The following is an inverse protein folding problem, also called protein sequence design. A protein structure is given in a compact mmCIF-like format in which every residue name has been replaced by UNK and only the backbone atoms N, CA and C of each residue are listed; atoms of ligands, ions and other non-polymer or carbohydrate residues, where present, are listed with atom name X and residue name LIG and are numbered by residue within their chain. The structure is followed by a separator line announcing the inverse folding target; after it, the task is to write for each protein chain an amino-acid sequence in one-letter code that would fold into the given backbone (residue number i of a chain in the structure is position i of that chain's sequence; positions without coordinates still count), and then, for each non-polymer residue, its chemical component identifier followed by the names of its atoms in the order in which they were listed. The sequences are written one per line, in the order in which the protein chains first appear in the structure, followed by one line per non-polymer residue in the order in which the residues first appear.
data_IF_756327962088
#
_entry.id   IF_756327962088
#
_cell.length_a   1.000
_cell.length_b   1.000
_cell.length_c   1.000
_cell.angle_alpha   90.00
_cell.angle_beta   90.00
_cell.angle_gamma   90.00
#
_symmetry.space_group_name_H-M   'P 1'
#
loop_
_entity.id
_entity.type
_entity.pdbx_description
1 polymer ?
#
# COMPACT_ATOMS: atom_id res chain seq x y z
N UNK A 1 -23.70 -10.52 -11.53
CA UNK A 1 -22.68 -9.25 -11.63
C UNK A 1 -21.49 -9.76 -10.47
N UNK A 2 -19.98 -9.68 -10.89
CA UNK A 2 -19.33 -9.38 -10.03
C UNK A 2 -19.15 -8.23 -9.30
N UNK A 3 -18.78 -8.63 -8.24
CA UNK A 3 -18.78 -7.54 -7.13
C UNK A 3 -17.61 -6.75 -7.22
N UNK A 4 -16.25 -6.82 -8.04
CA UNK A 4 -14.86 -6.70 -7.70
C UNK A 4 -14.60 -6.74 -9.23
N UNK A 5 -14.09 -5.37 -9.47
CA UNK A 5 -13.72 -5.08 -10.85
C UNK A 5 -12.19 -4.86 -11.07
N UNK A 6 -12.01 -4.24 -10.11
CA UNK A 6 -10.17 -4.18 -10.26
C UNK A 6 -9.61 -3.71 -8.76
N UNK A 7 -8.55 -4.74 -8.84
CA UNK A 7 -8.08 -5.81 -7.63
C UNK A 7 -6.43 -4.80 -8.01
N UNK A 8 -5.94 -3.38 -6.92
CA UNK A 8 -4.87 -3.10 -6.84
C UNK A 8 -3.62 -3.22 -6.01
N UNK A 9 -2.69 -4.22 -6.09
CA UNK A 9 -1.83 -4.07 -5.01
C UNK A 9 -0.79 -3.03 -5.06
N UNK A 10 -0.69 -1.91 -4.40
CA UNK A 10 -0.58 -0.66 -4.15
C UNK A 10 1.08 -0.74 -3.59
N UNK A 11 1.42 -1.66 -2.91
CA UNK A 11 3.17 -1.77 -2.25
C UNK A 11 3.27 -3.92 -2.34
N UNK A 12 4.33 -4.00 -2.28
CA UNK A 12 4.50 -5.25 -1.90
C UNK A 12 5.35 -6.23 -0.48
N UNK A 13 5.33 -5.20 0.02
CA UNK A 13 5.75 -5.54 2.08
C UNK A 13 4.72 -5.89 2.25
N UNK A 14 5.38 -7.32 3.50
CA UNK A 14 4.10 -8.14 3.68
C UNK A 14 3.24 -7.84 4.84
N UNK A 15 3.48 -6.13 5.38
CA UNK A 15 2.27 -5.70 6.07
C UNK A 15 1.45 -5.05 5.09
N UNK A 16 1.08 -5.20 3.77
CA UNK A 16 0.30 -4.35 2.70
C UNK A 16 -0.59 -5.72 2.34
N UNK A 17 0.06 -6.96 1.99
CA UNK A 17 -0.08 -7.92 0.87
C UNK A 17 -0.55 -9.50 1.63
N UNK A 18 -0.15 -9.51 2.52
CA UNK A 18 -1.16 -10.66 3.41
C UNK A 18 -2.23 -10.79 3.12
N UNK A 19 -2.37 -12.26 2.51
CA UNK A 19 -3.89 -12.72 1.77
C UNK A 19 -4.25 -12.10 0.87
N UNK A 20 -3.37 -10.99 -0.28
CA UNK A 20 -3.59 -10.90 -1.36
C UNK A 20 -3.68 -11.67 -2.92
N UNK A 21 -3.50 -12.92 -2.77
CA UNK A 21 -3.35 -13.92 -3.16
C UNK A 21 -4.59 -14.59 -3.23
N UNK A 22 -5.35 -15.04 -2.24
CA UNK A 22 -6.37 -15.12 -1.58
C UNK A 22 -7.51 -13.95 -2.28
N UNK A 23 -7.94 -13.05 -2.34
CA UNK A 23 -8.10 -11.94 -3.01
C UNK A 23 -8.18 -12.10 -4.57
N UNK A 24 -6.88 -11.98 -4.84
CA UNK A 24 -6.84 -12.49 -6.73
C UNK A 24 -7.40 -13.72 -6.67
N UNK A 25 -7.58 -14.71 -6.21
CA UNK A 25 -7.88 -16.06 -6.57
C UNK A 25 -9.16 -16.12 -6.52
N UNK A 26 -9.52 -15.64 -5.48
CA UNK A 26 -11.39 -15.81 -5.58
C UNK A 26 -12.01 -14.46 -5.97
N UNK A 27 -11.41 -13.08 -6.57
CA UNK A 27 -11.90 -12.30 -7.58
C UNK A 27 -11.82 -11.96 -9.32
N UNK A 28 -11.92 -13.68 -9.98
CA UNK A 28 -11.75 -13.75 -11.19
C UNK A 28 -12.22 -13.17 -12.15
N UNK A 29 -12.92 -12.06 -11.96
CA UNK A 29 -13.04 -11.68 -13.23
C UNK A 29 -12.82 -10.10 -13.00
N UNK A 30 -11.79 -9.64 -11.60
CA UNK A 30 -11.32 -8.69 -11.86
C UNK A 30 -9.98 -8.14 -12.17
N UNK A 31 -9.88 -7.03 -13.11
CA UNK A 31 -8.61 -6.75 -13.30
C UNK A 31 -7.52 -6.48 -12.52
N UNK A 32 -5.92 -7.22 -11.91
CA UNK A 32 -5.17 -7.37 -11.46
C UNK A 32 -4.04 -6.28 -11.78
N UNK A 33 -4.38 -5.25 -10.43
CA UNK A 33 -2.55 -4.40 -11.05
C UNK A 33 -1.40 -4.02 -10.40
N UNK A 34 -0.76 -3.59 -10.34
CA UNK A 34 0.51 -3.40 -9.60
C UNK A 34 1.67 -2.99 -10.33
N UNK A 35 2.71 -2.06 -9.55
CA UNK A 35 3.51 -1.30 -10.24
C UNK A 35 4.41 -1.88 -11.14
N UNK A 36 4.72 -1.39 -12.27
CA UNK A 36 5.27 -1.88 -13.64
C UNK A 36 7.01 -2.30 -13.10
N UNK A 37 7.37 -1.72 -11.87
CA UNK A 37 8.71 -1.91 -11.45
C UNK A 37 8.57 -3.74 -10.85
N UNK A 38 7.56 -4.70 -10.63
CA UNK A 38 7.14 -5.93 -10.10
C UNK A 38 6.88 -7.25 -11.10
N UNK A 39 6.88 -6.51 -12.40
CA UNK A 39 7.09 -7.72 -13.37
C UNK A 39 8.15 -7.78 -14.18
N UNK A 40 9.61 -6.82 -13.67
CA UNK A 40 10.94 -6.51 -14.89
C UNK A 40 11.56 -8.27 -13.89
N UNK A 41 12.11 -8.53 -14.90
CA UNK A 41 13.06 -9.40 -15.01
C UNK A 41 14.31 -9.47 -13.37
N UNK A 42 14.51 -8.56 -13.15
CA UNK A 42 15.53 -7.95 -11.45
C UNK A 42 14.14 -8.47 -10.78
N UNK A 43 12.91 -8.18 -10.92
CA UNK A 43 12.20 -8.69 -9.29
C UNK A 43 11.65 -9.98 -9.68
N UNK A 44 11.15 -10.48 -11.22
CA UNK A 44 10.90 -12.16 -11.02
C UNK A 44 11.93 -12.76 -10.37
N UNK A 45 13.38 -12.60 -11.16
CA UNK A 45 14.11 -13.13 -10.29
C UNK A 45 14.38 -12.96 -8.47
N UNK A 46 14.40 -12.42 -7.73
CA UNK A 46 13.99 -11.69 -6.59
C UNK A 46 13.47 -12.82 -6.45
N UNK A 47 11.80 -12.99 -6.87
CA UNK A 47 10.88 -13.92 -6.43
C UNK A 47 11.21 -15.10 -6.59
N UNK A 48 11.99 -15.58 -7.59
CA UNK A 48 12.28 -16.99 -7.65
C UNK A 48 13.87 -16.98 -6.85
N UNK A 49 14.30 -16.06 -6.21
CA UNK A 49 15.14 -16.06 -5.33
C UNK A 49 15.27 -16.34 -3.61
N UNK A 50 13.78 -15.67 -3.37
CA UNK A 50 12.93 -15.36 -2.30
C UNK A 50 11.80 -15.70 -1.59
N UNK A 51 10.89 -16.44 -2.93
CA UNK A 51 9.93 -16.67 -2.53
C UNK A 51 9.80 -18.40 -2.00
N UNK A 52 11.06 -18.88 -2.18
CA UNK A 52 11.15 -20.45 -1.11
C UNK A 52 10.12 -21.28 -2.03
N UNK A 53 10.47 -21.38 -3.00
CA UNK A 53 8.97 -22.38 -3.78
C UNK A 53 10.35 -23.47 -4.08
N UNK A 54 11.59 -23.78 -3.83
CA UNK A 54 12.83 -24.12 -4.01
C UNK A 54 13.10 -25.05 -2.53
N UNK A 55 12.70 -25.71 -1.87
CA UNK A 55 12.59 -26.04 -1.01
C UNK A 55 13.93 -26.51 0.04
N UNK A 56 14.98 -25.91 0.48
CA UNK A 56 15.95 -26.03 1.31
C UNK A 56 16.61 -24.52 2.01
N UNK A 57 16.21 -23.78 1.76
CA UNK A 57 16.91 -22.43 2.49
C UNK A 57 15.65 -22.16 3.45
N UNK A 58 16.48 -21.50 4.87
CA UNK A 58 15.90 -21.17 5.94
C UNK A 58 15.31 -19.77 5.55
N UNK A 59 14.05 -19.66 5.09
CA UNK A 59 13.21 -18.18 5.18
C UNK A 59 12.81 -17.11 6.27
N UNK A 60 12.98 -16.11 6.13
CA UNK A 60 12.41 -14.98 6.81
C UNK A 60 11.08 -14.37 6.74
N UNK A 61 10.71 -13.69 7.80
CA UNK A 61 9.30 -13.40 8.01
C UNK A 61 8.86 -12.74 6.98
N UNK A 62 10.23 -11.75 6.24
CA UNK A 62 9.49 -10.89 5.18
C UNK A 62 9.90 -11.60 3.60
N UNK A 63 9.91 -12.64 3.43
CA UNK A 63 9.35 -13.36 2.35
C UNK A 63 8.17 -13.80 1.91
N UNK A 64 6.60 -13.49 3.17
CA UNK A 64 5.50 -13.50 2.57
C UNK A 64 5.53 -12.32 1.45
N UNK A 65 5.85 -11.33 1.47
CA UNK A 65 5.80 -10.53 0.36
C UNK A 65 6.43 -11.29 -1.22
N UNK A 66 7.03 -11.70 -1.02
CA UNK A 66 7.75 -12.25 -2.53
C UNK A 66 6.92 -13.72 -2.64
N UNK A 67 6.04 -14.28 -1.78
CA UNK A 67 5.79 -15.28 -1.88
C UNK A 67 4.18 -15.10 -2.50
N UNK A 68 3.38 -13.78 -1.90
CA UNK A 68 2.03 -13.37 -2.21
C UNK A 68 2.16 -13.18 -3.40
N UNK A 69 3.12 -12.32 -4.49
CA UNK A 69 3.56 -11.76 -5.61
C UNK A 69 3.48 -13.18 -6.58
N UNK A 70 4.16 -14.23 -6.00
CA UNK A 70 4.30 -15.33 -6.85
C UNK A 70 2.97 -15.74 -7.08
N UNK A 71 2.43 -16.18 -5.97
CA UNK A 71 0.76 -16.34 -6.29
C UNK A 71 -0.05 -15.65 -6.92
N UNK A 72 0.38 -14.49 -6.86
CA UNK A 72 -0.43 -13.33 -7.89
C UNK A 72 0.16 -13.78 -9.14
N UNK A 73 1.13 -13.49 -9.64
CA UNK A 73 1.68 -14.11 -10.79
C UNK A 73 0.83 -15.52 -11.67
N UNK A 74 1.26 -16.18 -10.45
CA UNK A 74 0.14 -17.56 -10.90
C UNK A 74 -0.84 -17.54 -10.97
N UNK A 75 -1.73 -17.01 -10.49
CA UNK A 75 -3.13 -16.97 -10.56
C UNK A 75 -3.24 -16.09 -11.93
N UNK A 76 -2.44 -14.70 -12.53
CA UNK A 76 -2.28 -14.59 -13.83
C UNK A 76 -2.31 -14.84 -15.00
N UNK A 77 -1.01 -15.97 -14.78
CA UNK A 77 -1.03 -16.90 -15.76
C UNK A 77 -2.08 -18.13 -16.25
N UNK A 78 -2.58 -18.55 -14.91
CA UNK A 78 -3.76 -20.02 -15.76
C UNK A 78 -5.34 -18.75 -16.07
N UNK A 79 -4.62 -17.70 -15.58
CA UNK A 79 -6.60 -16.59 -15.96
C UNK A 79 -6.03 -16.68 -17.43
N UNK A 80 -4.59 -16.38 -18.18
CA UNK A 80 -4.48 -16.12 -19.17
C UNK A 80 -4.09 -17.24 -19.92
N UNK A 81 -4.20 -18.24 -19.82
CA UNK A 81 -4.42 -19.92 -20.30
C UNK A 81 -5.86 -20.07 -20.52
N UNK A 82 -6.68 -19.61 -19.65
CA UNK A 82 -7.99 -20.47 -19.59
C UNK A 82 -9.04 -19.26 -20.38
N UNK A 83 -8.57 -17.95 -20.47
CA UNK A 83 -9.84 -17.09 -20.81
C UNK A 83 -9.01 -16.43 -22.37
N UNK A 84 -9.82 -15.46 -23.21
CA UNK A 84 -8.96 -15.16 -24.46
C UNK A 84 -8.26 -13.89 -23.85
N UNK A 85 -7.68 -13.81 -24.34
CA UNK A 85 -6.34 -12.67 -23.84
C UNK A 85 -6.69 -11.23 -23.67
N UNK A 86 -7.94 -10.54 -23.61
CA UNK A 86 -8.25 -9.42 -23.44
C UNK A 86 -8.10 -9.25 -21.97
N UNK A 87 -6.79 -8.46 -21.39
CA UNK A 87 -6.65 -7.77 -20.49
C UNK A 87 -6.86 -8.43 -18.71
N UNK A 88 -6.09 -9.57 -18.57
CA UNK A 88 -6.56 -9.78 -16.98
C UNK A 88 -5.50 -9.30 -16.17
N UNK A 89 -4.63 -8.18 -16.02
CA UNK A 89 -3.60 -7.52 -15.48
C UNK A 89 -3.26 -6.37 -16.00
N UNK A 90 -3.17 -4.96 -15.24
CA UNK A 90 -2.60 -3.40 -15.54
C UNK A 90 -1.38 -3.43 -14.76
N UNK A 91 -0.37 -2.71 -15.43
CA UNK A 91 0.53 -2.22 -15.39
C UNK A 91 0.73 -1.05 -14.47
N UNK A 92 0.86 -0.22 -13.09
CA UNK A 92 0.45 1.01 -12.66
C UNK A 92 1.68 1.74 -13.27
N UNK A 93 1.97 3.01 -13.68
CA UNK A 93 2.68 3.89 -13.76
C UNK A 93 1.82 5.35 -14.14
N UNK A 94 2.90 6.16 -13.50
CA UNK A 94 2.23 7.85 -13.13
C UNK A 94 1.64 7.73 -14.52
N UNK A 95 0.51 9.07 -13.71
CA UNK A 95 -0.33 9.36 -15.14
C UNK A 95 -1.12 8.68 -16.32
N UNK A 96 -1.19 7.31 -15.71
CA UNK A 96 -2.34 6.11 -15.95
C UNK A 96 -3.61 6.09 -15.81
N UNK A 97 -4.46 6.50 -16.43
CA UNK A 97 -5.99 5.90 -16.30
C UNK A 97 -6.01 4.58 -16.19
N UNK A 98 -6.09 3.48 -15.43
CA UNK A 98 -6.13 1.90 -15.29
C UNK A 98 -7.45 1.59 -15.46
N UNK A 99 -8.25 1.98 -14.92
CA UNK A 99 -9.89 1.93 -14.94
C UNK A 99 -10.95 2.93 -15.54
N UNK A 100 -11.94 2.75 -16.51
CA UNK A 100 -13.10 3.90 -17.31
C UNK A 100 -14.73 2.94 -16.73
N UNK A 101 -15.55 3.48 -16.35
CA UNK A 101 -16.78 2.75 -16.87
C UNK A 101 -17.75 4.13 -16.14
N UNK A 102 -18.56 3.74 -17.53
CA UNK A 102 -20.18 4.75 -16.95
C UNK A 102 -20.90 3.97 -16.86
N UNK A 103 -21.80 4.21 -16.00
CA UNK A 103 -22.59 4.18 -15.14
C UNK A 103 -24.06 4.69 -15.41
N UNK A 104 -25.17 4.20 -15.38
CA UNK A 104 -26.83 4.87 -15.55
C UNK A 104 -26.62 6.26 -15.10
N UNK A 105 -26.08 6.60 -13.84
CA UNK A 105 -25.95 7.76 -12.89
C UNK A 105 -25.31 8.66 -12.70
N UNK A 106 -23.84 7.39 -12.77
CA UNK A 106 -22.54 8.41 -12.57
C UNK A 106 -21.24 7.60 -13.28
N UNK A 107 -20.38 8.46 -13.28
CA UNK A 107 -18.88 8.07 -13.90
C UNK A 107 -17.87 7.78 -13.00
N UNK A 108 -16.86 6.54 -13.25
CA UNK A 108 -15.85 6.16 -12.30
C UNK A 108 -14.77 6.06 -13.49
N UNK A 109 -13.75 6.69 -12.64
CA UNK A 109 -12.24 6.68 -13.19
C UNK A 109 -11.40 6.34 -12.31
N UNK A 110 -10.36 5.76 -12.47
CA UNK A 110 -9.32 5.54 -12.04
C UNK A 110 -7.93 5.79 -12.03
N UNK A 111 -7.04 6.17 -12.02
CA UNK A 111 -5.88 6.74 -12.74
C UNK A 111 -4.60 6.31 -11.15
N UNK A 112 -3.57 5.82 -11.66
CA UNK A 112 -2.44 5.40 -11.13
C UNK A 112 -1.34 6.79 -11.49
N UNK A 113 -0.61 7.28 -10.57
CA UNK A 113 -0.24 8.69 -10.19
C UNK A 113 1.22 8.43 -10.18
N UNK A 114 1.77 7.32 -9.56
CA UNK A 114 2.85 6.76 -9.55
C UNK A 114 2.98 4.85 -9.71
N UNK A 115 4.17 4.70 -9.75
CA UNK A 115 5.35 5.26 -9.65
C UNK A 115 6.02 5.89 -11.02
N UNK A 116 6.28 7.15 -10.73
CA UNK A 116 7.31 7.84 -11.61
C UNK A 116 8.36 6.58 -12.59
N UNK A 117 8.70 7.00 -13.78
CA UNK A 117 9.89 6.39 -14.05
C UNK A 117 11.33 6.37 -13.77
N UNK A 118 11.48 7.65 -13.02
CA UNK A 118 12.63 7.39 -12.02
C UNK A 118 12.64 6.58 -11.09
N UNK A 119 11.53 6.31 -10.33
CA UNK A 119 10.92 5.52 -9.06
C UNK A 119 11.37 3.91 -9.32
N UNK A 120 10.84 4.08 -10.56
CA UNK A 120 10.88 2.68 -11.16
C UNK A 120 12.35 1.83 -11.73
N UNK A 121 13.04 2.98 -12.76
CA UNK A 121 14.34 2.76 -12.72
C UNK A 121 15.19 3.02 -11.36
N UNK A 122 14.91 3.39 -9.93
CA UNK A 122 15.67 3.28 -8.85
C UNK A 122 15.48 1.81 -8.15
N UNK A 123 13.78 1.62 -8.22
CA UNK A 123 13.40 0.25 -7.70
C UNK A 123 14.17 -0.88 -8.70
N UNK A 124 14.13 -1.07 -9.97
CA UNK A 124 14.88 -1.99 -10.39
C UNK A 124 16.38 -2.15 -10.24
N UNK A 125 17.40 -0.81 -9.76
CA UNK A 125 18.86 -0.67 -9.26
C UNK A 125 19.14 -1.57 -7.38
N UNK A 126 18.22 -1.30 -6.94
CA UNK A 126 18.10 -1.93 -5.40
C UNK A 126 17.59 -3.19 -5.41
N UNK A 127 16.66 -3.64 -6.60
CA UNK A 127 16.38 -4.71 -6.63
C UNK A 127 18.08 -5.95 -7.28
N UNK A 128 18.23 -5.08 -8.08
CA UNK A 128 19.65 -5.81 -8.91
C UNK A 128 20.68 -5.88 -7.73
N UNK A 129 20.93 -4.97 -7.10
CA UNK A 129 21.96 -5.35 -5.79
C UNK A 129 21.32 -6.27 -4.71
N UNK A 130 20.41 -6.50 -4.56
CA UNK A 130 19.78 -7.72 -3.65
C UNK A 130 19.44 -8.29 -4.32
N UNK A 131 20.36 -8.85 -5.34
CA UNK A 131 20.52 -10.12 -6.13
C UNK A 131 21.90 -10.53 -6.28
N UNK A 132 22.45 -9.66 -5.69
CA UNK A 132 24.35 -9.53 -5.50
C UNK A 132 24.76 -10.10 -4.28
N UNK A 133 23.63 -9.44 -3.08
CA UNK A 133 23.89 -10.06 -1.85
C UNK A 133 23.14 -11.38 -1.79
N UNK A 134 22.12 -11.87 -2.27
CA UNK A 134 22.07 -13.02 -2.36
C UNK A 134 22.99 -14.26 -2.99
N UNK A 135 23.42 -13.95 -3.57
CA UNK A 135 24.36 -15.04 -4.33
C UNK A 135 25.78 -15.15 -3.44
N UNK A 136 26.05 -14.01 -2.62
CA UNK A 136 27.06 -14.10 -1.54
C UNK A 136 26.42 -14.55 -0.36
N UNK A 137 25.14 -15.10 0.14
CA UNK A 137 24.91 -15.51 1.37
C UNK A 137 23.88 -16.70 0.85
N UNK A 138 24.69 -17.98 0.55
CA UNK A 138 23.06 -18.94 0.38
C UNK A 138 22.90 -19.69 1.17
N UNK A 139 23.09 -19.95 2.70
CA UNK A 139 22.72 -20.40 3.64
C UNK A 139 21.29 -19.76 4.16
N UNK A 140 21.66 -18.16 4.08
CA UNK A 140 20.79 -17.28 4.88
C UNK A 140 20.32 -15.93 4.04
N UNK A 141 19.06 -16.28 2.78
CA UNK A 141 18.59 -15.24 2.44
C UNK A 141 17.44 -13.95 2.92
N UNK A 142 18.14 -13.28 3.57
CA UNK A 142 17.34 -12.03 4.00
C UNK A 142 17.45 -11.03 2.84
N UNK A 143 16.01 -10.86 2.52
CA UNK A 143 15.76 -9.65 1.47
C UNK A 143 16.05 -8.14 2.46
N UNK A 144 17.46 -7.46 1.48
CA UNK A 144 17.47 -6.15 2.21
C UNK A 144 16.58 -5.54 2.48
N UNK A 145 16.64 -4.38 3.74
CA UNK A 145 15.65 -3.50 3.51
C UNK A 145 15.80 -2.43 2.54
N UNK A 146 14.76 -1.98 1.64
CA UNK A 146 14.56 -1.17 0.88
C UNK A 146 14.79 0.43 1.10
N UNK A 147 15.97 1.03 0.61
CA UNK A 147 16.04 2.41 1.03
C UNK A 147 14.75 3.35 0.92
N UNK A 148 13.80 3.21 0.05
CA UNK A 148 12.98 4.09 -0.35
C UNK A 148 11.69 2.81 -0.91
N UNK A 149 10.21 3.03 -0.80
CA UNK A 149 9.34 2.38 -1.30
C UNK A 149 9.22 2.64 -3.00
N UNK A 150 9.80 2.93 -3.90
CA UNK A 150 10.34 2.90 -5.04
C UNK A 150 8.71 2.73 -5.74
N UNK A 151 8.36 1.73 -5.20
CA UNK A 151 7.25 1.00 -6.47
C UNK A 151 5.95 1.09 -5.59
N UNK A 152 5.76 1.96 -4.87
CA UNK A 152 4.10 2.40 -3.57
C UNK A 152 3.29 3.30 -5.39
N UNK A 153 2.36 2.58 -4.97
CA UNK A 153 1.63 2.95 -6.19
C UNK A 153 0.21 3.85 -5.17
N UNK A 154 0.05 5.43 -6.01
CA UNK A 154 -0.88 6.38 -5.44
C UNK A 154 -1.95 6.11 -6.69
N UNK A 155 -2.80 6.14 -6.07
CA UNK A 155 -4.16 5.89 -7.27
C UNK A 155 -5.10 7.34 -6.60
N UNK A 156 -5.53 8.16 -7.99
CA UNK A 156 -6.91 9.01 -8.23
C UNK A 156 -7.96 8.47 -8.67
N UNK A 157 -9.04 8.67 -7.51
CA UNK A 157 -10.16 7.94 -8.15
C UNK A 157 -11.13 9.07 -8.69
N UNK A 158 -11.92 9.36 -9.76
CA UNK A 158 -12.63 10.55 -10.10
C UNK A 158 -13.89 10.01 -10.44
N UNK A 159 -14.97 10.66 -9.55
CA UNK A 159 -16.12 10.67 -9.59
C UNK A 159 -17.01 11.85 -10.95
N UNK A 160 -17.95 11.73 -11.73
CA UNK A 160 -18.73 12.23 -12.17
C UNK A 160 -17.79 13.25 -13.01
N UNK A 161 -16.13 12.62 -13.22
CA UNK A 161 -15.17 13.99 -13.66
C UNK A 161 -14.81 14.58 -12.77
N UNK A 162 -14.73 14.59 -11.40
CA UNK A 162 -14.05 15.50 -10.52
C UNK A 162 -13.43 14.11 -9.39
N UNK A 163 -12.30 15.12 -9.01
CA UNK A 163 -11.16 14.61 -8.12
C UNK A 163 -11.91 14.18 -6.79
N UNK A 164 -12.19 12.61 -6.24
CA UNK A 164 -12.89 12.78 -5.12
C UNK A 164 -12.07 12.00 -3.60
N UNK A 165 -11.05 10.90 -4.29
CA UNK A 165 -10.41 10.33 -3.46
C UNK A 165 -8.72 10.05 -3.52
N UNK A 166 -7.76 10.28 -2.84
CA UNK A 166 -6.28 10.28 -3.21
C UNK A 166 -6.02 9.19 -2.19
N UNK A 167 -5.12 8.36 -2.97
CA UNK A 167 -4.96 7.01 -1.64
C UNK A 167 -3.22 7.09 -2.17
N UNK A 168 -2.58 7.06 -0.82
CA UNK A 168 -1.73 7.69 -0.80
C UNK A 168 -0.67 6.59 -0.76
N UNK A 169 -0.80 5.54 -0.96
CA UNK A 169 -0.06 3.66 -0.30
C UNK A 169 1.07 4.02 0.32
N UNK A 170 1.97 3.57 0.53
CA UNK A 170 3.28 3.83 1.17
C UNK A 170 4.46 4.79 0.76
N UNK A 171 4.04 5.82 -0.44
CA UNK A 171 4.63 6.67 -1.18
C UNK A 171 5.49 7.77 -0.14
N UNK A 172 7.01 7.84 -0.35
CA UNK A 172 7.51 8.84 0.66
C UNK A 172 7.40 10.33 -0.26
N UNK A 173 7.85 11.18 0.54
CA UNK A 173 8.22 12.64 -0.07
C UNK A 173 10.05 12.63 -0.35
N UNK A 174 10.48 13.26 -1.26
CA UNK A 174 11.56 13.14 -1.74
C UNK A 174 12.48 14.56 -2.12
N UNK A 175 11.64 16.11 -2.33
CA UNK A 175 11.55 16.86 -2.77
C UNK A 175 12.29 16.58 -4.36
N UNK A 176 12.59 15.57 -4.85
CA UNK A 176 12.68 15.68 -5.88
C UNK A 176 11.98 15.51 -7.42
N UNK A 177 11.63 16.63 -8.09
CA UNK A 177 10.63 16.12 -8.78
C UNK A 177 10.38 15.05 -10.30
N UNK A 178 11.25 14.35 -9.92
CA UNK A 178 11.28 13.31 -10.70
C UNK A 178 10.84 11.73 -9.91
N UNK A 179 10.89 12.26 -8.51
CA UNK A 179 10.15 10.68 -7.44
C UNK A 179 9.34 11.28 -6.50
N UNK A 180 8.59 10.41 -5.78
CA UNK A 180 7.87 10.84 -4.55
C UNK A 180 7.16 11.79 -4.96
N UNK A 181 6.39 12.03 -3.53
CA UNK A 181 5.00 13.66 -3.84
C UNK A 181 5.94 14.60 -4.95
N UNK A 182 6.70 14.80 -4.63
CA UNK A 182 7.35 15.99 -5.81
C UNK A 182 6.87 15.83 -7.19
N UNK A 183 7.21 14.58 -7.74
CA UNK A 183 6.60 14.30 -9.37
C UNK A 183 5.42 14.03 -9.17
N UNK A 184 4.81 13.47 -8.68
CA UNK A 184 3.24 13.63 -8.68
C UNK A 184 2.40 15.37 -8.82
N UNK A 185 2.62 15.91 -7.50
CA UNK A 185 2.34 17.22 -7.56
C UNK A 185 2.48 18.34 -8.93
N UNK A 186 3.94 17.73 -9.30
CA UNK A 186 4.75 18.87 -10.46
C UNK A 186 3.66 18.16 -12.01
N UNK A 187 3.68 17.05 -11.59
CA UNK A 187 2.98 16.33 -12.99
C UNK A 187 1.87 17.55 -13.16
N UNK A 188 1.77 17.72 -15.08
CA UNK A 188 1.09 18.28 -15.27
C UNK A 188 -0.30 17.29 -16.04
N UNK A 189 0.53 16.38 -16.76
CA UNK A 189 -0.44 15.13 -17.05
C UNK A 189 -1.49 14.25 -16.65
N UNK A 190 -0.91 14.19 -14.96
CA UNK A 190 -2.12 13.53 -14.20
C UNK A 190 -3.75 14.34 -14.36
N UNK A 191 -4.49 13.65 -13.64
CA UNK A 191 -5.96 14.64 -13.72
C UNK A 191 -5.55 16.01 -12.31
N UNK A 192 -6.59 17.03 -12.56
CA UNK A 192 -5.86 18.05 -12.01
C UNK A 192 -7.26 18.07 -10.76
N UNK A 193 -7.61 18.32 -10.22
CA UNK A 193 -8.64 18.73 -8.65
C UNK A 193 -7.85 18.42 -7.33
N UNK A 194 -8.90 18.90 -6.63
CA UNK A 194 -8.65 18.38 -4.96
C UNK A 194 -9.91 17.27 -4.63
N UNK A 195 -9.07 16.71 -3.75
CA UNK A 195 -9.66 15.24 -3.28
C UNK A 195 -10.27 15.77 -2.00
N UNK A 196 -11.22 15.21 -1.85
CA UNK A 196 -12.18 15.17 -0.38
C UNK A 196 -11.43 13.83 0.35
N UNK A 197 -11.13 12.92 0.11
CA UNK A 197 -10.86 11.81 0.64
C UNK A 197 -9.63 10.92 0.59
N UNK A 198 -8.95 11.35 1.60
CA UNK A 198 -7.22 11.10 1.48
C UNK A 198 -6.83 9.66 2.60
N UNK A 199 -6.44 8.50 1.99
CA UNK A 199 -5.53 7.56 2.61
C UNK A 199 -4.17 8.19 2.51
N UNK A 200 -3.85 8.71 3.78
CA UNK A 200 -2.88 9.49 4.13
C UNK A 200 -1.55 8.21 4.21
N UNK A 201 0.02 8.86 3.28
CA UNK A 201 0.71 7.57 2.90
C UNK A 201 1.21 7.09 4.13
N UNK A 202 2.23 6.07 3.89
CA UNK A 202 2.64 5.57 4.94
C UNK A 202 2.63 5.01 6.20
N UNK A 203 1.62 5.28 6.56
CA UNK A 203 1.07 5.27 7.95
C UNK A 203 1.25 6.72 8.75
N UNK A 204 1.13 7.67 7.86
CA UNK A 204 1.30 8.90 8.24
C UNK A 204 2.74 8.99 8.58
N UNK A 205 3.82 8.64 8.64
CA UNK A 205 5.52 8.85 8.94
C UNK A 205 5.62 10.20 8.14
N UNK A 206 6.44 10.87 9.03
CA UNK A 206 6.93 11.98 8.46
C UNK A 206 7.82 12.48 7.37
N UNK A 207 8.25 11.17 6.54
CA UNK A 207 9.28 11.13 5.33
C UNK A 207 8.25 11.14 4.28
N UNK A 208 6.83 11.09 4.56
CA UNK A 208 5.88 10.95 3.43
C UNK A 208 4.75 11.97 3.36
N UNK A 209 5.46 12.97 3.77
CA UNK A 209 4.28 14.35 4.36
C UNK A 209 4.63 15.19 3.27
N UNK A 210 3.47 15.55 2.86
CA UNK A 210 4.14 16.36 1.25
C UNK A 210 3.19 17.71 1.98
N UNK A 211 3.65 18.94 1.77
CA UNK A 211 2.69 20.04 2.45
C UNK A 211 1.93 20.40 0.57
N UNK A 212 2.67 20.34 -0.21
CA UNK A 212 2.02 20.47 -1.48
C UNK A 212 0.71 19.62 -1.64
N UNK A 213 0.76 18.50 -1.02
CA UNK A 213 -0.40 17.86 -1.74
C UNK A 213 -1.80 17.44 -0.98
N UNK A 214 -1.12 18.31 0.35
CA UNK A 214 -2.36 19.05 1.02
C UNK A 214 -2.47 20.07 0.64
N UNK A 215 -2.11 21.24 0.31
CA UNK A 215 -2.11 22.10 -0.11
C UNK A 215 -2.77 22.33 -1.37
N UNK A 216 -2.69 21.49 -2.54
CA UNK A 216 -3.04 21.57 -3.75
C UNK A 216 -3.85 20.53 -4.24
N UNK A 217 -3.71 19.19 -3.61
CA UNK A 217 -4.55 18.34 -4.23
C UNK A 217 -5.27 17.68 -3.26
N UNK A 218 -5.86 18.23 -2.32
CA UNK A 218 -6.49 18.12 -1.12
C UNK A 218 -7.74 19.46 -0.90
N UNK A 219 -8.85 19.16 -0.25
CA UNK A 219 -9.83 19.93 -0.37
C UNK A 219 -9.54 20.78 1.46
N UNK A 220 -10.00 21.81 1.84
CA UNK A 220 -9.32 22.16 2.79
C UNK A 220 -9.89 21.94 4.04
N UNK A 221 -10.47 20.90 4.12
CA UNK A 221 -10.66 19.92 5.77
C UNK A 221 -10.82 18.41 4.81
N UNK A 222 -10.16 17.89 3.87
CA UNK A 222 -10.21 16.68 3.77
C UNK A 222 -10.97 15.12 4.71
N UNK A 223 -11.08 14.02 4.33
CA UNK A 223 -11.32 12.94 5.67
C UNK A 223 -9.87 12.62 5.10
N UNK A 224 -9.15 12.48 6.48
CA UNK A 224 -8.07 11.66 6.52
C UNK A 224 -8.06 10.00 6.99
N UNK A 225 -7.53 9.44 6.41
CA UNK A 225 -7.92 7.95 6.56
C UNK A 225 -6.11 7.27 6.97
N UNK A 226 -6.11 7.18 8.40
CA UNK A 226 -5.01 6.26 8.93
C UNK A 226 -4.74 4.97 9.04
N UNK A 227 -3.84 4.32 8.91
CA UNK A 227 -3.56 2.95 8.69
C UNK A 227 -2.67 2.94 9.68
N UNK A 228 -2.32 1.85 10.87
CA UNK A 228 -1.31 1.76 11.72
C UNK A 228 -0.15 0.42 11.16
N UNK A 229 0.84 0.76 11.46
CA UNK A 229 1.57 -0.19 11.53
C UNK A 229 2.53 -0.17 12.77
N UNK A 230 2.35 -1.64 13.39
CA UNK A 230 2.43 -2.49 14.43
C UNK A 230 3.95 -3.36 14.42
N UNK A 231 4.92 -3.23 14.80
CA UNK A 231 6.37 -3.92 15.26
C UNK A 231 7.27 -3.05 14.03
N UNK A 232 8.27 -3.27 14.33
CA UNK A 232 9.58 -2.42 14.17
C UNK A 232 9.37 -0.92 14.83
N UNK A 233 9.39 0.13 14.04
CA UNK A 233 9.56 1.53 14.43
C UNK A 233 7.76 1.84 14.15
N UNK A 234 6.89 1.64 15.36
CA UNK A 234 5.67 1.66 15.32
C UNK A 234 5.04 2.72 14.87
N UNK A 235 3.90 3.03 13.75
CA UNK A 235 3.50 4.37 13.13
C UNK A 235 2.42 4.60 13.24
N UNK A 236 1.30 5.55 13.11
CA UNK A 236 1.96 6.93 13.52
C UNK A 236 2.48 6.54 15.09
N UNK A 237 2.73 7.96 15.03
CA UNK A 237 3.17 8.47 16.55
C UNK A 237 2.65 9.52 16.88
N UNK A 238 2.80 9.74 17.94
CA UNK A 238 1.87 11.28 18.47
C UNK A 238 1.86 12.27 17.95
N UNK A 239 3.08 12.55 17.45
CA UNK A 239 3.90 13.91 16.79
C UNK A 239 3.40 13.66 15.71
N UNK A 240 2.87 12.29 14.80
CA UNK A 240 2.61 12.48 13.55
C UNK A 240 1.23 12.77 13.42
N UNK A 241 0.24 12.26 14.09
CA UNK A 241 -1.23 12.66 14.72
C UNK A 241 -1.69 14.24 15.25
N UNK A 242 -0.72 14.81 15.84
CA UNK A 242 -0.40 16.14 15.79
C UNK A 242 -0.38 16.92 14.85
N UNK A 243 0.69 16.58 13.90
CA UNK A 243 0.83 17.31 12.73
C UNK A 243 -0.02 17.01 11.58
N UNK A 244 -0.89 15.99 11.64
CA UNK A 244 -1.68 15.65 10.25
C UNK A 244 -3.27 16.40 11.23
N UNK A 245 -3.79 16.75 11.88
CA UNK A 245 -4.43 17.87 12.76
C UNK A 245 -4.43 18.66 12.54
N UNK A 246 -3.14 19.02 12.00
CA UNK A 246 -3.23 20.60 11.47
C UNK A 246 -4.01 20.65 10.37
N UNK A 247 -4.25 19.92 9.29
CA UNK A 247 -4.23 20.01 8.30
C UNK A 247 -6.36 19.37 7.43
N UNK A 248 -6.25 18.42 8.66
CA UNK A 248 -8.19 18.41 8.67
C UNK A 248 -8.30 17.93 10.45
N UNK A 249 -9.96 18.66 10.32
CA UNK A 249 -10.57 17.96 11.61
C UNK A 249 -11.36 16.58 11.82
N UNK A 250 -11.14 16.08 10.38
CA UNK A 250 -11.83 14.53 10.11
C UNK A 250 -10.69 13.51 9.91
N UNK A 251 -10.07 13.28 11.05
CA UNK A 251 -9.02 12.28 10.89
C UNK A 251 -9.33 10.52 11.54
N UNK A 252 -9.15 9.77 10.57
CA UNK A 252 -9.70 8.62 11.29
C UNK A 252 -8.37 7.35 11.19
N UNK A 253 -8.82 6.51 12.04
CA UNK A 253 -7.51 5.59 11.91
C UNK A 253 -8.19 4.18 12.36
N UNK A 254 -7.62 2.82 11.61
CA UNK A 254 -7.95 1.77 11.20
C UNK A 254 -7.96 1.08 12.52
N UNK A 255 -6.66 1.17 13.36
CA UNK A 255 -6.36 0.76 14.72
C UNK A 255 -5.03 1.35 15.30
N UNK A 256 -5.49 2.50 16.52
CA UNK A 256 -4.92 3.32 17.09
C UNK A 256 -3.28 2.43 17.45
N UNK A 257 -2.03 2.99 17.64
CA UNK A 257 -0.83 2.28 17.77
C UNK A 257 -0.75 1.66 18.84
N UNK A 258 -0.44 0.55 18.74
CA UNK A 258 -0.71 -0.63 20.34
C UNK A 258 1.03 0.34 21.04
N UNK A 259 0.50 0.97 22.03
CA UNK A 259 1.56 1.61 23.21
C UNK A 259 1.73 0.41 23.58
N UNK A 260 0.84 -0.17 24.51
CA UNK A 260 1.55 -0.64 25.68
C UNK A 260 1.54 -2.47 25.35
N UNK A 261 2.34 -3.49 26.42
CA UNK A 261 2.64 -4.17 26.36
C UNK A 261 0.97 -4.55 27.22
N UNK A 262 0.50 -5.93 26.71
CA UNK A 262 -0.45 -6.73 27.51
C UNK A 262 0.38 -6.75 29.51
N UNK A 263 -0.14 -6.17 30.11
CA UNK A 263 0.42 -6.73 31.63
C UNK A 263 -0.27 -8.59 32.19
N UNK A 264 0.51 -9.46 32.26
CA UNK A 264 0.10 -10.39 32.56
C UNK A 264 0.07 -10.64 34.01
N UNK A 265 -0.67 -11.36 34.53
CA UNK A 265 -0.07 -12.00 36.05
C UNK A 265 1.24 -12.00 36.99
N UNK A 266 1.90 -12.04 38.05
CA UNK A 266 3.23 -11.59 38.66
C UNK A 266 3.95 -13.08 38.20
N UNK A 267 3.45 -14.39 38.04
CA UNK A 267 3.72 -15.21 37.51
C UNK A 267 3.99 -15.62 36.48
N UNK A 268 3.35 -15.26 35.21
CA UNK A 268 3.51 -15.83 34.01
C UNK A 268 4.54 -14.72 33.41
N UNK A 269 4.37 -13.56 34.22
CA UNK A 269 5.45 -12.19 33.87
C UNK A 269 7.16 -12.68 34.20
N UNK A 270 6.87 -13.45 35.35
CA UNK A 270 8.17 -14.05 35.66
C UNK A 270 8.79 -14.93 34.82
N UNK A 271 7.85 -15.95 34.38
CA UNK A 271 8.33 -17.19 33.33
C UNK A 271 8.49 -16.48 31.80
N UNK A 272 7.42 -15.78 31.64
CA UNK A 272 7.80 -14.88 30.38
C UNK A 272 9.57 -14.25 30.33
N UNK A 273 9.88 -13.42 31.27
CA UNK A 273 11.02 -13.23 31.62
C UNK A 273 12.44 -14.00 31.50
N UNK A 274 12.00 -15.15 31.96
CA UNK A 274 13.18 -16.25 32.17
C UNK A 274 12.95 -16.73 31.10
N UNK A 275 12.11 -16.69 29.75
CA UNK A 275 12.35 -17.68 28.64
C UNK A 275 12.97 -16.33 27.41
N UNK A 276 12.17 -15.62 27.58
CA UNK A 276 12.34 -14.42 26.48
C UNK A 276 13.17 -13.04 26.93
N UNK A 277 14.06 -12.13 25.88
CA UNK A 277 14.53 -11.38 26.33
C UNK A 277 13.74 -9.80 26.14
N UNK A 278 13.00 -10.27 24.76
CA UNK A 278 12.11 -9.16 24.59
C UNK A 278 10.65 -9.90 24.10
N UNK A 279 9.83 -8.83 24.38
CA UNK A 279 8.02 -9.07 23.70
C UNK A 279 7.71 -7.48 23.10
N UNK A 280 7.05 -7.87 22.20
CA UNK A 280 6.33 -6.79 21.56
C UNK A 280 4.78 -7.30 21.00
N UNK A 281 3.98 -6.47 21.22
CA UNK A 281 2.61 -6.89 20.84
C UNK A 281 2.81 -6.94 19.24
N UNK A 282 2.37 -8.02 18.51
CA UNK A 282 1.92 -7.70 17.29
C UNK A 282 0.67 -7.61 16.91
N UNK A 283 0.45 -7.39 15.82
CA UNK A 283 -0.87 -7.35 15.13
C UNK A 283 -2.24 -7.37 15.98
N UNK A 284 -2.92 -6.77 16.79
CA UNK A 284 -4.58 -6.42 17.26
C UNK A 284 -5.16 -6.53 16.67
N UNK A 285 -6.69 -6.62 16.90
CA UNK A 285 -7.57 -6.59 15.92
C UNK A 285 -7.38 -5.24 14.92
N UNK A 286 -7.77 -5.55 13.48
CA UNK A 286 -7.92 -4.11 12.48
C UNK A 286 -9.26 -3.22 12.62
N UNK A 287 -10.07 -2.10 12.34
CA UNK A 287 -11.08 -2.43 12.52
C UNK A 287 -11.41 -1.32 11.26
N UNK A 288 -12.26 -1.57 10.70
CA UNK A 288 -12.92 -0.87 9.49
C UNK A 288 -13.55 0.78 9.47
N UNK A 289 -12.70 1.50 8.60
CA UNK A 289 -13.68 2.89 8.65
C UNK A 289 -13.88 2.70 6.59
N UNK A 290 -15.49 2.95 7.09
CA UNK A 290 -16.62 2.81 5.72
C UNK A 290 -16.58 4.03 5.81
N UNK A 291 -16.61 4.31 4.09
CA UNK A 291 -16.88 6.02 3.74
C UNK A 291 -18.82 5.71 2.54
N UNK A 292 -19.13 6.26 2.98
CA UNK A 292 -20.24 6.76 2.13
C UNK A 292 -20.42 7.50 1.30
N UNK A 293 -20.48 8.17 -0.01
CA UNK A 293 -21.03 9.29 -0.49
C UNK A 293 -21.79 9.24 -1.84
N UNK A 294 -22.85 10.08 -2.28
CA UNK A 294 -23.47 10.26 -2.99
C UNK A 294 -23.56 11.37 -4.15
N UNK A 295 -22.04 11.34 -4.87
CA UNK A 295 -22.11 12.41 -5.73
C UNK A 295 -21.46 14.39 -5.43
N UNK A 296 -22.90 14.48 -4.32
CA UNK A 296 -23.00 15.74 -4.79
C UNK A 296 -23.65 16.19 -2.69
N UNK A 297 -23.39 14.84 -1.81
CA UNK A 297 -23.90 15.30 -0.85
C UNK A 297 -22.92 14.95 0.40
N UNK A 298 -22.51 15.54 1.26
CA UNK A 298 -21.32 14.94 2.09
C UNK A 298 -21.22 13.64 2.34
N UNK A 299 -19.89 12.97 1.99
CA UNK A 299 -19.65 11.51 2.58
C UNK A 299 -19.68 11.28 4.27
N UNK A 300 -20.84 9.74 4.47
CA UNK A 300 -21.24 9.76 5.71
C UNK A 300 -20.10 8.54 5.98
N UNK A 301 -19.49 8.81 7.54
CA UNK A 301 -18.64 7.46 7.82
C UNK A 301 -19.32 6.54 8.74
N UNK A 302 -19.16 5.37 9.05
CA UNK A 302 -19.08 4.41 9.70
C UNK A 302 -17.28 3.64 9.91
N UNK A 303 -18.30 3.91 11.31
CA UNK A 303 -16.77 3.06 12.05
C UNK A 303 -17.09 1.50 12.77
N UNK A 304 -16.11 0.98 12.59
CA UNK A 304 -15.88 -0.72 13.31
C UNK A 304 -15.17 -0.77 14.46
N UNK A 305 -15.27 -0.92 15.53
CA UNK A 305 -14.00 -0.89 16.44
C UNK A 305 -13.16 -2.32 16.29
N UNK A 306 -11.44 -1.78 16.11
CA UNK A 306 -11.10 -1.00 17.30
C UNK A 306 -11.09 0.80 16.21
N UNK A 307 -11.48 1.00 15.02
CA UNK A 307 -11.24 2.15 14.22
C UNK A 307 -12.15 3.15 15.11
N UNK A 308 -11.18 4.54 15.06
CA UNK A 308 -12.06 5.46 15.52
C UNK A 308 -11.43 6.64 14.72
N UNK A 309 -12.39 7.83 15.37
CA UNK A 309 -11.79 9.28 14.73
C UNK A 309 -10.78 9.52 16.13
N UNK A 310 -9.68 10.55 15.51
CA UNK A 310 -8.32 10.61 16.21
C UNK A 310 -8.98 11.85 16.71
#
# INVERSE_FOLDING_TARGET
MYAVKLFVVSHWHSDHIKGASEVAGTCESSYICFSEALLKYEFLALVDVYSGLDQTVLTDRETCGTKEIASIIKTIKERCEQKNADLIYNLLSADKRIFQRQYSNHSVEVWALSPSSESVMNCLAEIGDCKRIAAESPVRRVIPVPTQNHNAAVLLIKVNGESKILLGSDLEETGNPRTGWSAIVQSQNRPQGKSQIFKIPHHGSADAHSHDVWEKMLDSNPIGILTSKVGGRAIPRNSDIKRLKEYTSNLYCTAPPLTKKHKYDPAVEKTIKGVMKNRKPLYGEMGHIQIRFNGNSGAAIGLIAPAKAL
#
